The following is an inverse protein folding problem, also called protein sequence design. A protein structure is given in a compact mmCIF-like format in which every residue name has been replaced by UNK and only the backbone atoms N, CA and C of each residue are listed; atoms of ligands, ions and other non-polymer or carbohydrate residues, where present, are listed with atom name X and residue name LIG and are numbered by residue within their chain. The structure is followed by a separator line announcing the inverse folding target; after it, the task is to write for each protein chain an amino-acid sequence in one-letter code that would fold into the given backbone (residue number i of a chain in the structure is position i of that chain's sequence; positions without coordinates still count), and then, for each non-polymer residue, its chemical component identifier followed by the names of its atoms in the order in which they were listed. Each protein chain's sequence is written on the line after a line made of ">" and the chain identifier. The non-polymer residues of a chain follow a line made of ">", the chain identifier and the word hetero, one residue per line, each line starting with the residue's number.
data_IF_118058389249
#
_entry.id   IF_118058389249
#
_cell.length_a   1.000
_cell.length_b   1.000
_cell.length_c   1.000
_cell.angle_alpha   90.00
_cell.angle_beta   90.00
_cell.angle_gamma   90.00
#
_symmetry.space_group_name_H-M   'P 1'
#
loop_
_entity.id
_entity.type
_entity.pdbx_description
1 polymer ?
#
# COMPACT_ATOMS: atom_id res chain seq x y z
N UNK A 1 -2.26 7.23 12.82
CA UNK A 1 -1.32 8.11 11.85
C UNK A 1 -0.22 8.00 12.57
N UNK A 2 0.41 7.00 11.89
CA UNK A 2 1.95 7.09 12.39
C UNK A 2 2.88 8.59 12.04
N UNK A 3 2.78 8.50 11.20
CA UNK A 3 3.43 9.88 10.36
C UNK A 3 3.12 11.12 10.68
N UNK A 4 2.31 11.68 11.96
CA UNK A 4 2.36 13.06 12.65
C UNK A 4 3.09 12.60 13.64
N UNK A 5 3.93 11.98 14.53
CA UNK A 5 4.79 11.29 15.29
C UNK A 5 6.45 11.92 14.98
N UNK A 6 6.92 12.21 15.94
CA UNK A 6 8.37 12.23 15.37
C UNK A 6 9.33 10.91 15.57
N UNK A 7 10.54 10.92 14.69
CA UNK A 7 11.04 9.46 14.43
C UNK A 7 11.74 9.09 16.05
N UNK A 8 12.03 10.20 17.17
CA UNK A 8 12.58 10.16 18.45
C UNK A 8 11.51 9.26 18.92
N UNK A 9 10.36 9.68 19.34
CA UNK A 9 9.11 9.37 20.37
C UNK A 9 8.83 7.98 19.40
N UNK A 10 8.66 7.58 18.07
CA UNK A 10 8.71 6.32 17.61
C UNK A 10 9.58 5.13 18.17
N UNK A 11 10.73 5.44 17.79
CA UNK A 11 11.77 4.86 18.40
C UNK A 11 11.82 4.12 19.80
N UNK A 12 11.67 5.06 20.98
CA UNK A 12 11.10 5.41 22.22
C UNK A 12 9.61 3.97 22.52
N UNK A 13 8.80 4.10 21.67
CA UNK A 13 8.09 3.32 21.91
C UNK A 13 8.10 1.86 21.07
N UNK A 14 9.01 1.98 19.86
CA UNK A 14 9.73 0.42 19.24
C UNK A 14 10.46 0.05 20.71
N UNK A 15 11.62 0.50 21.17
CA UNK A 15 12.41 -0.32 21.94
C UNK A 15 11.62 -0.39 23.57
N UNK A 16 10.48 0.12 23.84
CA UNK A 16 9.73 0.09 25.31
C UNK A 16 9.00 -1.68 25.10
N UNK A 17 8.19 -1.58 23.61
CA UNK A 17 7.60 -2.71 23.22
C UNK A 17 8.57 -3.89 22.97
N UNK A 18 9.63 -4.00 22.60
CA UNK A 18 10.32 -5.15 22.33
C UNK A 18 11.16 -5.45 23.37
N UNK A 19 11.26 -4.59 24.28
CA UNK A 19 11.89 -4.98 25.75
C UNK A 19 10.65 -5.78 26.58
N UNK A 20 9.63 -6.20 26.22
CA UNK A 20 8.99 -6.71 26.53
C UNK A 20 8.40 -7.87 25.87
N UNK A 21 8.29 -7.98 24.08
CA UNK A 21 8.37 -8.66 23.58
C UNK A 21 9.01 -8.82 22.48
N UNK A 22 10.53 -9.01 21.88
CA UNK A 22 11.63 -9.18 20.96
C UNK A 22 11.15 -9.26 19.57
N UNK A 23 9.54 -9.92 19.09
CA UNK A 23 9.24 -10.38 18.11
C UNK A 23 8.11 -9.78 17.97
N UNK A 24 7.69 -8.51 19.05
CA UNK A 24 6.55 -7.54 18.57
C UNK A 24 6.80 -7.05 17.24
N UNK A 25 5.67 -6.74 16.35
CA UNK A 25 5.52 -6.34 15.02
C UNK A 25 5.16 -4.74 15.34
N UNK A 26 5.46 -3.43 14.87
CA UNK A 26 5.18 -2.47 15.12
C UNK A 26 5.43 -1.97 13.66
N UNK A 27 3.96 -1.45 12.69
CA UNK A 27 3.51 -1.16 11.82
C UNK A 27 2.67 0.29 12.14
N UNK A 28 2.63 1.01 11.28
CA UNK A 28 1.73 2.27 11.11
C UNK A 28 1.34 3.08 9.43
N UNK A 29 0.86 3.91 9.42
CA UNK A 29 0.23 4.94 8.53
C UNK A 29 1.06 5.92 8.60
N UNK A 30 2.57 5.60 7.61
CA UNK A 30 3.76 6.69 7.08
C UNK A 30 3.62 7.68 6.36
N UNK A 31 2.23 8.37 6.80
CA UNK A 31 2.07 9.66 6.02
C UNK A 31 1.25 10.77 7.02
N UNK A 32 1.21 11.85 6.81
CA UNK A 32 0.24 12.76 7.70
C UNK A 32 -1.24 13.28 6.93
N UNK A 33 -2.41 13.21 8.10
CA UNK A 33 -3.64 13.88 7.19
C UNK A 33 -3.95 14.63 6.66
N UNK A 34 -2.91 15.88 7.27
CA UNK A 34 -2.83 17.47 7.32
C UNK A 34 -0.79 17.78 7.09
N UNK A 35 -0.96 19.13 6.56
CA UNK A 35 0.28 19.73 7.10
C UNK A 35 1.40 19.18 8.59
N UNK A 36 2.22 18.73 8.36
CA UNK A 36 2.56 18.40 9.38
C UNK A 36 3.39 19.89 10.29
N UNK A 37 2.99 19.94 11.44
CA UNK A 37 3.65 21.13 12.36
C UNK A 37 5.23 20.93 12.47
N UNK A 38 5.67 19.36 12.54
CA UNK A 38 7.26 19.16 12.47
C UNK A 38 7.75 19.63 11.08
N UNK A 39 9.30 19.68 11.11
CA UNK A 39 9.97 19.04 9.65
C UNK A 39 9.80 17.77 9.50
N UNK A 40 9.13 17.47 8.09
CA UNK A 40 9.39 16.39 7.50
C UNK A 40 10.10 15.43 7.50
N UNK A 41 11.59 15.76 7.72
CA UNK A 41 12.38 14.84 8.17
C UNK A 41 12.43 14.38 9.49
N UNK A 42 12.10 14.83 10.58
CA UNK A 42 11.71 14.65 11.89
C UNK A 42 10.53 13.66 12.12
N UNK A 43 9.95 13.83 11.08
CA UNK A 43 8.73 12.67 11.07
C UNK A 43 8.69 11.21 10.77
N UNK A 44 7.94 10.10 11.43
CA UNK A 44 7.79 8.99 11.01
C UNK A 44 7.18 8.69 10.05
N UNK A 45 7.47 9.20 8.54
CA UNK A 45 6.96 9.39 7.20
C UNK A 45 7.45 8.25 6.85
N UNK A 46 6.99 7.48 5.75
CA UNK A 46 7.18 6.46 5.32
C UNK A 46 8.90 6.60 4.35
N UNK A 47 8.65 7.95 3.99
CA UNK A 47 10.22 8.13 3.30
C UNK A 47 11.25 8.14 4.14
N UNK A 48 11.36 7.89 6.05
CA UNK A 48 12.30 8.18 6.59
C UNK A 48 12.08 6.80 7.62
N UNK A 49 11.60 5.74 6.85
CA UNK A 49 11.50 4.19 7.64
C UNK A 49 13.24 3.50 7.91
N UNK A 50 13.98 3.87 6.87
CA UNK A 50 15.85 3.65 7.33
C UNK A 50 15.34 4.06 8.59
N UNK A 51 15.25 5.32 9.38
CA UNK A 51 15.10 5.63 10.55
C UNK A 51 14.77 5.12 11.78
N UNK A 52 13.37 4.47 11.53
CA UNK A 52 12.45 4.03 12.38
C UNK A 52 12.64 2.72 13.00
N UNK A 53 14.09 1.71 12.76
CA UNK A 53 14.55 0.89 13.32
C UNK A 53 13.79 -0.60 13.16
N UNK A 54 13.10 -0.91 12.28
CA UNK A 54 12.46 -1.76 11.64
C UNK A 54 10.68 -1.64 12.10
N UNK A 55 10.47 -0.92 11.97
CA UNK A 55 8.77 -0.12 12.39
C UNK A 55 8.20 0.00 10.84
N UNK A 56 7.56 -1.01 10.49
CA UNK A 56 6.79 -1.21 9.04
C UNK A 56 5.93 0.15 8.60
N UNK A 57 5.83 0.88 7.42
CA UNK A 57 5.00 1.40 6.76
C UNK A 57 3.62 0.72 6.12
N UNK A 58 2.55 1.39 6.13
CA UNK A 58 1.97 0.82 4.80
C UNK A 58 2.28 1.12 3.98
N UNK A 59 1.89 0.36 2.42
CA UNK A 59 2.43 0.24 0.77
C UNK A 59 1.50 0.90 0.54
N UNK A 60 0.54 2.06 0.59
CA UNK A 60 -0.08 2.83 -0.06
C UNK A 60 0.27 2.90 -1.94
N UNK A 61 1.45 2.67 -2.22
CA UNK A 61 1.70 2.37 -3.52
C UNK A 61 0.81 1.17 -4.21
N UNK A 62 0.73 0.04 -3.79
CA UNK A 62 0.28 -1.03 -3.86
C UNK A 62 -0.91 -1.01 -4.13
N UNK A 63 -1.32 -0.42 -3.01
CA UNK A 63 -2.74 -0.96 -2.77
C UNK A 63 -3.31 -0.33 -3.50
N UNK A 64 -3.50 1.04 -3.90
CA UNK A 64 -3.61 1.83 -4.77
C UNK A 64 -3.40 1.43 -6.59
N UNK A 65 -2.54 1.14 -6.82
CA UNK A 65 -1.66 0.16 -8.34
C UNK A 65 -2.26 -0.64 -8.10
N UNK A 66 -3.03 -1.42 -7.40
CA UNK A 66 -4.01 -2.75 -7.61
C UNK A 66 -5.46 -2.36 -7.78
N UNK A 67 -5.95 -1.36 -6.99
CA UNK A 67 -7.45 -0.94 -6.97
C UNK A 67 -7.77 0.48 -7.47
N UNK A 68 -7.26 0.95 -7.38
CA UNK A 68 -6.96 2.38 -8.23
C UNK A 68 -7.47 3.72 -7.26
N UNK A 69 -7.37 4.81 -7.14
CA UNK A 69 -6.83 5.70 -6.10
C UNK A 69 -7.56 5.98 -5.13
N UNK A 70 -7.12 5.92 -3.94
CA UNK A 70 -8.09 6.75 -2.81
C UNK A 70 -9.45 8.00 -2.70
N UNK A 71 -8.72 8.31 -3.78
CA UNK A 71 -9.24 9.84 -3.71
C UNK A 71 -10.70 9.58 -4.83
N UNK A 72 -10.51 8.07 -5.63
CA UNK A 72 -11.59 8.35 -6.03
C UNK A 72 -12.22 6.64 -6.57
N UNK A 73 -13.36 7.13 -5.76
CA UNK A 73 -13.94 5.83 -5.47
C UNK A 73 -14.94 4.70 -7.11
N UNK A 74 -14.30 4.99 -7.82
CA UNK A 74 -14.73 4.91 -9.29
C UNK A 74 -13.45 4.25 -10.23
N UNK A 75 -12.19 5.26 -9.87
CA UNK A 75 -11.41 4.43 -10.35
C UNK A 75 -11.13 2.78 -10.45
N UNK A 76 -10.91 2.44 -11.44
CA UNK A 76 -9.60 0.97 -11.12
C UNK A 76 -8.81 1.12 -11.73
N UNK A 77 -7.62 0.09 -11.37
CA UNK A 77 -6.40 -0.20 -11.73
C UNK A 77 -6.37 -1.17 -12.57
N UNK A 78 -5.06 -1.77 -12.10
CA UNK A 78 -4.51 -3.26 -12.46
C UNK A 78 -5.28 -4.32 -12.51
N UNK A 79 -6.28 -4.50 -11.24
CA UNK A 79 -6.64 -5.61 -10.97
C UNK A 79 -7.97 -5.30 -12.37
N UNK A 80 -8.80 -4.57 -12.76
CA UNK A 80 -9.71 -4.20 -13.87
C UNK A 80 -8.82 -4.37 -15.12
N UNK A 81 -7.87 -4.25 -15.01
CA UNK A 81 -7.06 -4.54 -16.26
C UNK A 81 -6.67 -2.88 -17.29
N UNK A 82 -6.86 -1.64 -16.71
CA UNK A 82 -6.43 -0.77 -16.75
C UNK A 82 -4.98 -0.66 -16.65
N UNK A 83 -4.48 0.17 -17.45
CA UNK A 83 -3.45 0.06 -17.47
C UNK A 83 -2.24 1.76 -16.94
N UNK A 84 -1.36 1.65 -16.28
CA UNK A 84 -0.48 2.84 -15.53
C UNK A 84 -0.44 2.75 -14.64
N UNK A 85 -0.27 1.22 -13.71
CA UNK A 85 -0.16 1.36 -12.53
C UNK A 85 0.83 0.15 -12.25
N UNK A 86 1.40 -0.22 -13.33
CA UNK A 86 2.24 -1.70 -13.08
C UNK A 86 3.68 -1.46 -12.33
N UNK A 87 4.15 -0.39 -12.37
CA UNK A 87 5.01 0.07 -11.79
C UNK A 87 5.01 0.04 -10.01
N UNK A 88 3.71 0.56 -10.35
CA UNK A 88 3.46 0.79 -8.68
C UNK A 88 3.16 -0.34 -8.05
N UNK A 89 2.08 -1.69 -9.05
CA UNK A 89 2.42 -3.20 -8.07
C UNK A 89 3.72 -3.78 -8.18
N UNK A 90 4.55 -3.07 -8.99
CA UNK A 90 6.11 -4.10 -9.17
C UNK A 90 6.38 -3.67 -7.04
N UNK A 91 6.65 -2.28 -7.50
CA UNK A 91 7.28 -1.64 -6.44
C UNK A 91 6.95 -2.47 -5.26
N UNK A 92 5.34 -2.50 -4.85
CA UNK A 92 4.72 -3.38 -3.78
C UNK A 92 5.52 -4.47 -4.14
N UNK A 93 5.53 -5.52 -4.74
CA UNK A 93 5.93 -6.70 -4.92
C UNK A 93 7.43 -7.22 -4.29
N UNK A 94 8.30 -5.96 -4.85
CA UNK A 94 9.65 -6.13 -3.87
C UNK A 94 9.71 -5.76 -2.81
N UNK A 95 8.66 -4.91 -2.29
CA UNK A 95 8.47 -4.83 -0.57
C UNK A 95 9.34 -3.17 -0.99
N UNK A 96 8.99 -2.30 -1.69
CA UNK A 96 9.61 -1.35 -1.58
C UNK A 96 10.77 -0.60 -1.17
N UNK A 97 11.51 -1.75 -1.38
CA UNK A 97 13.10 -1.44 -1.69
C UNK A 97 14.00 -1.21 -2.80
N UNK A 98 14.76 -1.11 -3.29
CA UNK A 98 15.35 -0.48 -4.71
C UNK A 98 15.85 -2.37 -5.20
N UNK A 99 14.90 -1.66 -6.40
CA UNK A 99 15.24 -3.12 -7.24
C UNK A 99 15.50 -2.68 -8.56
N UNK A 100 16.08 -2.78 -9.49
CA UNK A 100 16.47 -3.06 -11.21
C UNK A 100 15.58 -2.96 -12.24
N UNK A 101 14.52 -3.65 -11.20
CA UNK A 101 13.10 -4.06 -12.31
C UNK A 101 11.58 -3.20 -11.84
N UNK A 102 11.77 -1.85 -11.22
CA UNK A 102 11.25 -0.80 -11.16
C UNK A 102 11.50 0.61 -11.44
N UNK A 103 10.95 0.87 -12.38
CA UNK A 103 10.80 2.12 -12.61
C UNK A 103 10.07 3.07 -11.71
N UNK A 104 11.20 3.78 -11.19
CA UNK A 104 10.29 4.37 -9.91
C UNK A 104 9.81 5.96 -10.24
N UNK A 105 10.17 6.05 -10.99
CA UNK A 105 9.34 7.71 -11.73
C UNK A 105 8.03 7.67 -12.16
N UNK A 106 7.76 6.43 -12.56
CA UNK A 106 6.18 5.90 -12.76
C UNK A 106 5.79 5.48 -11.46
N UNK A 107 6.15 4.91 -10.67
CA UNK A 107 5.31 4.65 -9.18
C UNK A 107 4.46 6.00 -9.04
N UNK A 108 3.15 5.51 -8.04
CA UNK A 108 2.28 6.20 -8.31
C UNK A 108 2.76 7.79 -7.34
N UNK A 109 2.96 7.26 -5.92
CA UNK A 109 3.22 8.12 -4.33
C UNK A 109 5.03 8.66 -4.63
N UNK A 110 5.64 7.33 -4.16
CA UNK A 110 7.08 7.54 -3.90
C UNK A 110 7.97 7.38 -5.27
N UNK A 111 8.88 8.18 -5.31
CA UNK A 111 9.25 8.10 -6.63
C UNK A 111 10.57 7.86 -6.08
N UNK A 112 11.10 7.15 -5.18
CA UNK A 112 12.22 6.41 -4.21
C UNK A 112 11.97 5.57 -4.01
N UNK A 113 12.44 4.45 -3.45
CA UNK A 113 12.46 3.42 -2.40
C UNK A 113 12.62 3.83 -1.15
N UNK A 114 11.76 3.37 -0.07
CA UNK A 114 11.35 3.96 1.12
C UNK A 114 11.54 2.75 2.02
N UNK A 115 11.85 1.55 2.15
CA UNK A 115 12.43 0.31 2.79
C UNK A 115 13.69 0.68 2.34
N UNK A 116 14.55 -0.19 3.26
CA UNK A 116 15.97 -0.71 3.91
C UNK A 116 15.66 -2.23 3.45
N UNK A 117 14.06 -2.89 3.96
CA UNK A 117 14.28 -3.82 3.75
C UNK A 117 12.67 -4.58 3.44
N UNK A 118 12.47 -5.83 2.58
CA UNK A 118 11.17 -5.87 2.50
C UNK A 118 9.83 -5.74 3.71
N UNK A 119 10.26 -6.08 5.01
CA UNK A 119 9.78 -6.57 6.07
C UNK A 119 8.84 -4.99 6.69
N UNK A 120 10.14 -4.09 6.42
CA UNK A 120 9.67 -2.91 6.81
C UNK A 120 8.48 -1.84 5.91
N UNK A 121 7.94 -3.11 4.87
CA UNK A 121 6.27 -2.55 4.28
C UNK A 121 5.31 -3.33 4.89
N UNK A 122 4.23 -3.23 4.82
CA UNK A 122 2.69 -3.79 5.22
C UNK A 122 2.01 -3.64 3.17
N UNK A 123 2.37 -5.25 3.12
CA UNK A 123 1.53 -5.17 1.74
C UNK A 123 0.29 -5.64 1.74
N UNK A 124 -0.62 -4.61 1.46
CA UNK A 124 -2.62 -4.68 1.69
C UNK A 124 -2.78 -4.48 0.44
N UNK A 125 -3.70 -4.41 0.33
CA UNK A 125 -4.98 -3.87 -0.39
C UNK A 125 -6.45 -3.71 -0.28
N UNK A 126 -6.53 -3.53 0.73
CA UNK A 126 -7.47 -3.17 2.40
C UNK A 126 -7.49 -3.32 3.34
N UNK A 127 -8.01 -2.52 3.93
CA UNK A 127 -7.75 -2.30 5.59
C UNK A 127 -9.09 -1.41 5.66
N UNK A 128 -9.11 -0.63 7.66
CA UNK A 128 -9.70 -0.23 7.92
C UNK A 128 -10.58 1.10 7.10
N UNK A 129 -9.53 1.11 6.80
CA UNK A 129 -10.03 2.26 5.80
C UNK A 129 -10.47 2.76 4.63
N UNK A 130 -11.69 3.36 3.88
CA UNK A 130 -11.94 3.41 2.89
C UNK A 130 -12.94 2.16 2.16
N UNK A 131 -13.18 1.79 1.13
CA UNK A 131 -14.06 0.85 0.74
C UNK A 131 -13.22 -0.71 0.67
N UNK A 132 -14.17 -1.53 1.39
CA UNK A 132 -13.45 -2.60 0.93
C UNK A 132 -13.14 -3.30 -0.26
N UNK A 133 -12.39 -4.18 -0.10
CA UNK A 133 -11.60 -4.44 -1.76
C UNK A 133 -12.92 -5.01 -2.63
N UNK A 134 -13.76 -5.98 -2.28
CA UNK A 134 -15.08 -6.55 -2.82
C UNK A 134 -15.83 -4.97 -3.49
N UNK A 135 -16.16 -4.08 -2.44
CA UNK A 135 -17.21 -3.00 -3.10
C UNK A 135 -16.26 -2.37 -3.57
N UNK A 136 -14.98 -2.09 -3.95
CA UNK A 136 -14.13 -1.56 -4.97
C UNK A 136 -14.07 -1.91 -6.09
N UNK A 137 -14.09 -3.72 -6.18
CA UNK A 137 -14.17 -4.27 -7.46
C UNK A 137 -15.27 -3.98 -8.04
N UNK A 138 -16.41 -4.20 -6.95
CA UNK A 138 -17.69 -4.51 -7.52
C UNK A 138 -18.36 -2.93 -8.32
N UNK A 139 -17.26 -1.67 -7.98
CA UNK A 139 -17.72 -0.28 -8.25
C UNK A 139 -17.22 -0.26 -9.60
N UNK A 140 -15.87 -0.23 -9.33
CA UNK A 140 -15.11 -0.01 -10.84
C UNK A 140 -15.37 -1.58 -11.98
N UNK A 141 -15.54 -2.29 -11.63
CA UNK A 141 -15.88 -3.37 -12.47
C UNK A 141 -17.29 -3.07 -13.75
N UNK A 142 -18.17 -2.36 -12.63
CA UNK A 142 -19.41 -2.12 -12.97
C UNK A 142 -19.16 -1.33 -14.02
N UNK A 143 -18.86 -0.24 -13.75
CA UNK A 143 -18.22 1.47 -14.47
C UNK A 143 -17.52 0.55 -16.11
N UNK A 144 -16.50 -0.12 -15.55
CA UNK A 144 -15.81 -0.29 -17.07
C UNK A 144 -16.74 -1.47 -17.97
N UNK A 145 -17.49 -2.15 -17.44
CA UNK A 145 -18.58 -3.09 -18.03
C UNK A 145 -19.61 -2.13 -18.83
N UNK A 146 -20.09 -1.08 -17.76
CA UNK A 146 -20.87 -0.16 -19.14
C UNK A 146 -20.12 1.03 -20.07
N UNK A 147 -19.07 1.27 -19.79
CA UNK A 147 -18.14 1.94 -20.59
C UNK A 147 -17.86 1.24 -21.82
N UNK A 148 -17.57 0.14 -21.67
CA UNK A 148 -17.06 -0.75 -22.81
C UNK A 148 -18.57 -1.59 -23.46
N UNK A 149 -19.23 -1.36 -23.13
CA UNK A 149 -20.50 -2.39 -23.34
C UNK A 149 -20.72 -3.64 -23.36
N UNK A 150 -19.69 -3.86 -22.33
CA UNK A 150 -19.41 -5.58 -22.14
C UNK A 150 -19.92 -6.18 -20.72
N UNK A 151 -21.45 -6.56 -20.90
CA UNK A 151 -21.84 -6.96 -19.93
C UNK A 151 -21.31 -8.29 -18.97
N UNK A 152 -20.26 -9.13 -19.95
CA UNK A 152 -19.65 -10.30 -19.40
C UNK A 152 -18.65 -9.98 -18.64
N UNK A 153 -18.38 -8.46 -18.68
CA UNK A 153 -16.92 -8.70 -17.22
C UNK A 153 -17.44 -8.27 -16.08
N UNK A 154 -18.91 -7.77 -15.83
CA UNK A 154 -19.75 -8.31 -14.54
C UNK A 154 -20.63 -9.10 -14.32
N UNK A 155 -19.49 -10.09 -13.97
CA UNK A 155 -20.20 -11.18 -12.78
C UNK A 155 -19.50 -11.67 -11.59
N UNK A 156 -20.54 -12.68 -11.13
CA UNK A 156 -19.80 -13.04 -9.84
C UNK A 156 -18.63 -13.25 -9.93
N UNK A 157 -18.35 -14.80 -10.84
CA UNK A 157 -17.32 -15.12 -10.94
C UNK A 157 -15.79 -14.20 -11.15
N UNK A 158 -16.24 -12.84 -11.82
CA UNK A 158 -15.18 -12.39 -12.31
C UNK A 158 -14.52 -11.03 -11.12
N UNK A 159 -15.70 -11.11 -10.23
CA UNK A 159 -15.90 -10.15 -8.88
C UNK A 159 -14.67 -11.24 -7.94
N UNK A 160 -14.79 -12.47 -8.26
CA UNK A 160 -14.24 -13.55 -7.36
C UNK A 160 -12.98 -13.45 -7.70
N UNK A 161 -12.62 -13.59 -9.04
CA UNK A 161 -11.52 -13.71 -9.35
C UNK A 161 -10.37 -12.74 -9.04
N UNK A 162 -10.90 -11.24 -9.23
CA UNK A 162 -9.99 -10.35 -9.08
C UNK A 162 -10.16 -10.14 -7.67
N UNK A 163 -10.78 -10.55 -7.03
CA UNK A 163 -10.23 -10.14 -5.23
C UNK A 163 -9.68 -11.34 -5.09
N UNK A 164 -9.54 -12.85 -5.41
CA UNK A 164 -8.65 -13.61 -5.38
C UNK A 164 -7.34 -13.02 -5.99
N UNK A 165 -6.95 -12.54 -6.99
CA UNK A 165 -6.21 -12.14 -7.63
C UNK A 165 -5.84 -11.34 -6.89
N UNK A 166 -5.59 -10.15 -6.11
CA UNK A 166 -5.59 -9.04 -5.17
C UNK A 166 -5.28 -9.69 -4.14
N UNK A 167 -5.31 -10.65 -3.57
CA UNK A 167 -4.97 -11.21 -1.91
C UNK A 167 -4.04 -12.25 -2.60
N UNK A 168 -3.58 -13.05 -3.88
CA UNK A 168 -2.37 -13.46 -4.12
C UNK A 168 -1.56 -12.89 -4.31
N UNK A 169 -1.82 -11.67 -4.87
CA UNK A 169 -0.19 -10.38 -5.14
C UNK A 169 0.12 -10.16 -3.60
N UNK A 170 -0.52 -9.35 -2.52
CA UNK A 170 -0.23 -9.35 -1.50
C UNK A 170 0.03 -10.45 -0.62
N UNK A 171 -0.15 -11.36 -0.86
CA UNK A 171 0.22 -12.68 -0.02
C UNK A 171 1.51 -13.35 -0.32
N UNK A 172 2.22 -13.01 -2.30
CA UNK A 172 3.29 -13.65 -2.16
C UNK A 172 4.61 -12.70 -2.31
N UNK A 173 4.18 -11.47 -2.19
CA UNK A 173 4.59 -10.06 -2.50
C UNK A 173 5.91 -10.37 -1.34
N UNK A 174 6.97 -9.57 -1.52
CA UNK A 174 7.99 -9.64 -0.41
C UNK A 174 7.87 -8.82 0.99
N UNK A 175 6.66 -8.08 1.00
CA UNK A 175 6.41 -6.98 2.43
C UNK A 175 5.49 -8.20 3.47
N UNK A 176 5.36 -7.39 4.49
CA UNK A 176 4.54 -7.74 5.19
C UNK A 176 3.43 -8.04 5.07
N UNK A 177 2.46 -9.51 4.37
CA UNK A 177 0.95 -9.40 4.17
C UNK A 177 -0.01 -9.21 5.31
N UNK A 178 -0.54 -7.81 4.69
CA UNK A 178 -1.77 -7.49 5.59
C UNK A 178 -3.57 -8.18 4.78
N UNK A 179 -4.46 -8.62 5.51
CA UNK A 179 -5.52 -9.01 4.47
C UNK A 179 -6.99 -8.42 5.71
#
# INVERSE_FOLDING_TARGET
>A
LMGIHDIETMNLIRQTAQAIDPNVVLYGEGWAASAPVLPAETLAMKANTAQLGGIAAFGDEMRDGLRGSWSDNNEGAFLIGNAGNEESVKFGIVGAIQHPGVDFTNVNYSKAPWASQPSEMISYVSCHDDQCLADRVNATLKIKAEKTKNKKLYTKEARVRLQKLAETVVLTSQGVPFI
#
